data_IF_023388589730
#
_entry.id   IF_023388589730
#
_cell.length_a   1.000
_cell.length_b   1.000
_cell.length_c   1.000
_cell.angle_alpha   90.00
_cell.angle_beta   90.00
_cell.angle_gamma   90.00
#
_symmetry.space_group_name_H-M   'P 1'
#
loop_
_entity.id
_entity.type
_entity.pdbx_description
1 polymer ?
#
# COMPACT_ATOMS: atom_id res chain seq x y z
N UNK A 1 14.34 -1.28 21.51
CA UNK A 1 15.61 -2.26 20.75
C UNK A 1 14.39 -2.56 19.41
N UNK A 2 14.70 -2.05 17.89
CA UNK A 2 13.74 -2.73 17.05
C UNK A 2 14.34 -3.81 16.65
N UNK A 3 13.79 -5.03 16.87
CA UNK A 3 13.76 -6.13 16.93
C UNK A 3 14.34 -6.39 14.96
N UNK A 4 15.10 -7.44 14.68
CA UNK A 4 15.73 -7.51 13.29
C UNK A 4 14.71 -8.33 12.44
N UNK A 5 14.13 -7.40 11.22
CA UNK A 5 13.16 -8.16 10.24
C UNK A 5 13.53 -9.57 9.62
N UNK A 6 14.86 -9.49 9.69
CA UNK A 6 15.68 -11.12 8.77
C UNK A 6 14.60 -11.30 7.81
N UNK A 7 14.68 -10.71 6.74
CA UNK A 7 13.72 -10.81 5.50
C UNK A 7 14.44 -11.44 3.99
N UNK A 8 13.62 -12.74 3.77
CA UNK A 8 13.66 -13.22 2.76
C UNK A 8 12.72 -12.43 1.57
N UNK A 9 13.83 -12.25 0.68
CA UNK A 9 13.23 -11.05 -0.68
C UNK A 9 12.21 -12.37 -1.51
N UNK A 10 12.97 -13.49 -2.07
CA UNK A 10 11.96 -14.49 -2.34
C UNK A 10 10.66 -15.06 -2.24
N UNK A 11 10.69 -14.87 -0.39
CA UNK A 11 9.07 -14.97 0.13
C UNK A 11 8.82 -13.37 1.00
N UNK A 12 9.21 -12.31 0.12
CA UNK A 12 8.69 -10.85 0.78
C UNK A 12 7.81 -10.19 -0.76
N UNK A 13 7.19 -9.57 -0.63
CA UNK A 13 6.32 -8.54 -1.33
C UNK A 13 6.47 -7.21 -0.95
N UNK A 14 6.81 -6.23 -2.37
CA UNK A 14 6.15 -4.56 -1.66
C UNK A 14 5.13 -4.76 -2.18
N UNK A 15 4.63 -3.83 -1.29
CA UNK A 15 2.67 -3.77 -1.68
C UNK A 15 2.74 -2.47 -1.28
N UNK A 16 2.76 -1.93 -2.53
CA UNK A 16 2.22 -0.43 -2.74
C UNK A 16 0.83 0.36 -3.14
N UNK A 17 0.12 0.81 -1.89
CA UNK A 17 -1.11 0.98 -2.16
C UNK A 17 -1.69 2.57 -2.48
N UNK A 18 -2.29 2.31 -3.78
CA UNK A 18 -2.30 3.65 -4.35
C UNK A 18 -1.95 5.39 -4.75
N UNK A 19 -0.30 5.23 -4.86
CA UNK A 19 0.30 6.00 -5.65
C UNK A 19 -0.08 6.13 -7.44
N UNK A 20 -1.07 6.62 -7.30
CA UNK A 20 -1.88 7.19 -8.38
C UNK A 20 -1.94 8.83 -8.29
N UNK A 21 -2.19 9.23 -9.89
CA UNK A 21 -2.39 10.63 -9.30
C UNK A 21 -3.41 11.31 -8.49
N UNK A 22 -4.60 10.68 -8.72
CA UNK A 22 -5.90 11.05 -7.87
C UNK A 22 -5.39 11.04 -6.18
N UNK A 23 -4.49 10.63 -5.71
CA UNK A 23 -4.55 10.00 -4.34
C UNK A 23 -3.40 10.82 -3.88
N UNK A 24 -2.07 11.14 -4.79
CA UNK A 24 -0.55 11.04 -3.95
C UNK A 24 -0.62 12.79 -3.72
N UNK A 25 -1.66 13.61 -4.25
CA UNK A 25 -1.83 14.72 -3.36
C UNK A 25 -2.56 15.05 -1.88
N UNK A 26 -3.11 14.10 -1.46
CA UNK A 26 -3.33 13.54 0.42
C UNK A 26 -2.01 14.14 0.52
N UNK A 27 -0.77 13.37 0.43
CA UNK A 27 0.11 13.46 0.85
C UNK A 27 0.87 14.89 1.09
N UNK A 28 0.71 16.10 1.96
CA UNK A 28 1.01 17.02 2.09
C UNK A 28 2.56 17.54 2.35
N UNK A 29 3.15 16.46 2.73
CA UNK A 29 4.65 16.27 3.44
C UNK A 29 5.61 16.02 2.31
N UNK A 30 4.77 15.04 0.85
CA UNK A 30 5.63 14.58 0.09
C UNK A 30 6.73 13.70 0.23
N UNK A 31 6.76 13.30 1.31
CA UNK A 31 7.78 12.23 1.43
C UNK A 31 7.71 10.90 0.91
N UNK A 32 6.12 10.62 0.79
CA UNK A 32 5.96 9.18 0.20
C UNK A 32 5.85 8.97 -1.28
N UNK A 33 6.06 9.61 -1.97
CA UNK A 33 6.56 8.94 -3.06
C UNK A 33 8.05 8.89 -3.28
N UNK A 34 8.99 9.70 -2.70
CA UNK A 34 10.65 9.53 -2.61
C UNK A 34 10.54 8.48 -2.05
N UNK A 35 10.09 8.09 -0.57
CA UNK A 35 10.16 6.72 0.15
C UNK A 35 10.20 5.54 -0.37
N UNK A 36 8.72 5.66 -0.92
CA UNK A 36 8.44 4.28 -1.68
C UNK A 36 9.23 4.33 -3.26
N UNK A 37 9.82 5.01 -3.86
CA UNK A 37 11.15 5.10 -4.66
C UNK A 37 12.43 3.91 -4.30
N UNK A 38 12.65 4.69 -2.72
CA UNK A 38 13.67 4.03 -2.56
C UNK A 38 13.35 2.27 -1.96
N UNK A 39 11.94 1.97 -1.58
CA UNK A 39 11.58 0.83 -1.32
C UNK A 39 11.52 -0.13 -2.52
N UNK A 40 11.24 0.50 -3.39
CA UNK A 40 10.72 -0.40 -5.11
C UNK A 40 12.61 -0.50 -5.73
N UNK A 41 13.28 0.66 -5.20
CA UNK A 41 14.67 -0.01 -5.67
C UNK A 41 15.16 -1.17 -4.79
N UNK A 42 15.44 -1.40 -4.06
CA UNK A 42 15.70 -2.59 -2.87
C UNK A 42 15.03 -3.78 -3.14
N UNK A 43 13.81 -3.25 -3.58
CA UNK A 43 13.10 -4.63 -4.25
C UNK A 43 13.56 -5.27 -5.38
N UNK A 44 13.86 -4.16 -6.21
CA UNK A 44 14.31 -4.79 -7.55
C UNK A 44 15.69 -5.78 -7.77
N UNK A 45 16.78 -4.53 -6.69
CA UNK A 45 17.79 -4.98 -6.52
C UNK A 45 17.84 -6.31 -5.77
N UNK A 46 17.01 -7.23 -5.40
CA UNK A 46 16.96 -7.67 -4.47
C UNK A 46 16.29 -8.99 -4.84
N UNK A 47 15.32 -9.04 -6.32
CA UNK A 47 14.80 -9.53 -6.74
C UNK A 47 13.47 -9.89 -6.04
N UNK A 48 12.82 -9.23 -5.20
CA UNK A 48 11.87 -8.81 -4.35
C UNK A 48 10.66 -8.72 -5.56
N UNK A 49 9.28 -9.60 -4.88
CA UNK A 49 7.99 -9.19 -5.82
C UNK A 49 7.40 -7.56 -5.41
N UNK A 50 6.87 -6.94 -6.52
CA UNK A 50 6.22 -5.85 -6.20
C UNK A 50 5.07 -6.13 -6.58
N UNK A 51 4.15 -5.40 -5.76
CA UNK A 51 2.73 -5.37 -6.62
C UNK A 51 2.47 -3.49 -6.14
N UNK A 52 1.75 -3.10 -7.32
CA UNK A 52 1.24 -1.65 -7.39
C UNK A 52 -0.12 -1.58 -7.53
N UNK A 53 -0.36 -1.46 -6.51
CA UNK A 53 -2.03 -1.20 -6.20
C UNK A 53 -2.61 0.44 -7.05
N UNK A 54 -3.64 0.45 -7.28
CA UNK A 54 -4.35 1.56 -7.34
C UNK A 54 -6.36 1.15 -7.59
N UNK A 55 -6.48 2.11 -7.01
CA UNK A 55 -8.25 2.32 -7.37
C UNK A 55 -8.60 2.70 -8.73
N UNK A 56 -9.19 1.66 -9.19
CA UNK A 56 -10.14 2.39 -9.95
C UNK A 56 -11.40 1.97 -10.71
N UNK A 57 -12.49 2.59 -11.13
CA UNK A 57 -13.63 2.17 -11.59
C UNK A 57 -14.56 2.01 -13.12
N UNK A 58 -14.85 0.70 -13.77
CA UNK A 58 -15.23 0.33 -14.68
C UNK A 58 -15.61 1.39 -15.64
N UNK A 59 -16.94 1.87 -14.89
CA UNK A 59 -18.08 2.63 -15.80
C UNK A 59 -18.89 3.76 -14.28
N UNK A 60 -18.51 3.25 -13.47
CA UNK A 60 -18.59 3.94 -12.16
C UNK A 60 -20.30 3.48 -11.64
N UNK A 61 -20.51 2.38 -12.16
CA UNK A 61 -21.79 1.59 -11.41
C UNK A 61 -21.27 0.98 -10.58
N UNK A 62 -19.72 -0.19 -10.98
CA UNK A 62 -19.07 -0.98 -9.96
C UNK A 62 -18.71 0.05 -8.72
N UNK A 63 -19.16 1.21 -8.47
CA UNK A 63 -18.80 1.97 -7.05
C UNK A 63 -19.51 1.32 -5.75
N UNK A 64 -19.32 0.99 -4.72
CA UNK A 64 -20.17 0.43 -3.61
C UNK A 64 -20.82 1.81 -3.32
N UNK A 65 -22.42 1.52 -2.71
CA UNK A 65 -23.57 2.14 -2.61
C UNK A 65 -23.91 1.96 -1.29
N UNK A 66 -22.90 1.67 0.04
CA UNK A 66 -23.98 1.22 0.92
C UNK A 66 -24.26 2.87 1.86
N UNK A 67 -25.50 2.67 2.79
CA UNK A 67 -25.77 3.78 3.02
C UNK A 67 -24.76 4.20 4.36
N UNK A 68 -24.18 5.72 4.63
CA UNK A 68 -23.27 5.80 5.50
C UNK A 68 -24.03 7.57 6.15
N UNK A 69 -23.16 7.50 7.14
CA UNK A 69 -23.82 8.95 7.90
C UNK A 69 -23.00 10.02 7.27
N UNK A 70 -21.70 10.11 6.31
CA UNK A 70 -20.98 10.78 5.39
C UNK A 70 -21.55 10.65 4.59
N UNK A 71 -21.65 11.21 3.29
CA UNK A 71 -21.69 11.00 2.38
C UNK A 71 -20.65 11.37 1.41
N UNK A 72 -20.41 10.17 0.90
CA UNK A 72 -19.12 10.42 -0.12
C UNK A 72 -19.17 11.54 -0.82
N UNK A 73 -17.76 12.62 -0.60
CA UNK A 73 -17.74 13.82 -1.21
C UNK A 73 -18.27 13.69 -2.84
N UNK A 74 -19.30 14.56 -2.98
CA UNK A 74 -19.73 14.81 -4.41
C UNK A 74 -18.84 14.67 -5.43
N UNK A 75 -18.03 13.56 -5.99
CA UNK A 75 -16.82 13.94 -7.12
C UNK A 75 -17.61 13.85 -8.08
N UNK A 76 -17.88 15.07 -8.89
CA UNK A 76 -17.35 14.78 -10.32
C UNK A 76 -16.64 14.12 -11.28
N UNK A 77 -17.18 13.52 -11.92
CA UNK A 77 -16.23 12.30 -12.62
C UNK A 77 -14.51 12.84 -12.48
N UNK A 78 -13.51 11.52 -11.89
CA UNK A 78 -12.26 11.72 -11.37
C UNK A 78 -11.72 12.51 -13.03
N UNK A 79 -10.60 13.14 -13.07
CA UNK A 79 -9.66 13.08 -14.37
C UNK A 79 -9.38 11.46 -14.98
N UNK A 80 -9.53 11.48 -16.16
CA UNK A 80 -8.96 10.50 -17.25
C UNK A 80 -7.90 9.63 -16.93
N UNK A 81 -6.55 10.63 -16.27
CA UNK A 81 -5.72 9.65 -15.02
C UNK A 81 -5.80 9.60 -14.00
N UNK A 82 -6.52 10.03 -13.59
CA UNK A 82 -6.55 9.89 -11.91
C UNK A 82 -5.85 8.47 -11.57
N UNK A 83 -6.41 7.49 -12.20
CA UNK A 83 -6.22 5.71 -11.91
C UNK A 83 -4.70 5.61 -12.04
N UNK A 84 -3.84 6.52 -13.14
CA UNK A 84 -2.81 6.27 -13.49
C UNK A 84 -1.95 6.80 -12.10
N UNK A 85 -0.97 5.61 -12.46
CA UNK A 85 0.34 5.53 -11.59
C UNK A 85 1.09 6.87 -11.57
N UNK A 86 1.89 7.42 -10.15
CA UNK A 86 2.85 8.91 -10.06
C UNK A 86 3.57 8.29 -11.87
N UNK A 87 4.55 8.87 -11.87
CA UNK A 87 5.83 8.39 -12.97
C UNK A 87 7.53 8.43 -12.05
N UNK A 88 7.00 8.94 -11.24
CA UNK A 88 8.44 8.84 -9.96
C UNK A 88 8.20 7.44 -9.57
N UNK A 89 7.23 6.39 -9.17
CA UNK A 89 7.44 5.17 -8.65
C UNK A 89 8.03 4.17 -10.11
N UNK A 90 7.51 5.07 -11.23
CA UNK A 90 8.70 3.74 -12.30
C UNK A 90 8.18 2.73 -12.73
N UNK A 91 6.63 2.33 -12.77
CA UNK A 91 6.26 1.04 -13.01
C UNK A 91 6.48 1.06 -14.21
N UNK A 92 6.84 -0.79 -14.44
CA UNK A 92 7.21 -1.36 -15.78
C UNK A 92 6.05 -2.28 -16.44
N UNK A 93 6.59 -2.48 -17.46
CA UNK A 93 5.57 -3.20 -18.42
C UNK A 93 5.26 -4.49 -17.75
N UNK A 94 5.76 -5.65 -17.01
CA UNK A 94 6.39 -6.46 -16.26
C UNK A 94 6.14 -6.71 -15.06
N UNK A 95 5.95 -5.72 -14.49
CA UNK A 95 5.91 -5.41 -12.78
C UNK A 95 3.96 -5.56 -13.17
N UNK A 96 3.86 -6.28 -11.69
CA UNK A 96 2.73 -6.44 -11.14
C UNK A 96 1.80 -5.58 -10.78
N UNK A 97 0.78 -5.43 -11.31
CA UNK A 97 -0.63 -4.41 -11.01
C UNK A 97 -1.87 -4.93 -10.58
N UNK A 98 -2.81 -3.94 -9.91
CA UNK A 98 -4.09 -4.42 -9.23
C UNK A 98 -4.68 -3.34 -9.07
N UNK A 99 -6.17 -3.32 -9.54
CA UNK A 99 -6.80 -2.59 -9.63
C UNK A 99 -7.82 -3.24 -8.84
N UNK A 100 -8.16 -2.52 -7.47
CA UNK A 100 -8.99 -2.40 -6.81
C UNK A 100 -9.97 -1.77 -7.11
N UNK A 101 -11.49 -1.90 -6.06
CA UNK A 101 -12.51 -1.45 -6.54
C UNK A 101 -13.56 -0.90 -4.96
N UNK A 102 -12.51 -0.61 -3.90
CA UNK A 102 -12.86 -0.50 -2.87
C UNK A 102 -11.42 0.00 -1.69
N UNK A 103 -11.07 -0.36 -0.61
CA UNK A 103 -10.31 -0.02 0.26
C UNK A 103 -9.15 -0.93 0.24
N UNK A 104 -9.40 -2.31 0.73
CA UNK A 104 -8.91 -3.06 0.84
C UNK A 104 -8.37 -3.67 -0.45
N UNK A 105 -6.88 -4.20 -0.57
CA UNK A 105 -6.14 -4.68 -2.00
C UNK A 105 -6.53 -6.10 -2.24
N UNK A 106 -6.74 -6.57 -1.06
CA UNK A 106 -7.41 -8.21 -1.32
C UNK A 106 -8.78 -8.11 -1.79
N UNK A 107 -9.68 -7.58 -0.77
CA UNK A 107 -11.09 -7.90 -1.06
C UNK A 107 -11.72 -7.80 -3.01
N UNK A 108 -12.12 -9.09 -3.36
CA UNK A 108 -12.65 -9.13 -5.13
C UNK A 108 -11.01 -8.89 -5.94
N UNK A 109 -9.58 -9.49 -5.31
CA UNK A 109 -8.96 -9.18 -6.64
C UNK A 109 -8.27 -10.73 -6.40
N UNK A 110 -7.07 -10.52 -7.40
CA UNK A 110 -6.37 -11.45 -7.12
C UNK A 110 -5.09 -11.73 -6.67
N UNK A 111 -4.37 -10.75 -5.87
CA UNK A 111 -3.46 -10.92 -4.71
C UNK A 111 -2.85 -11.48 -4.16
N UNK A 112 -4.32 -12.08 -3.51
CA UNK A 112 -3.76 -13.16 -2.39
C UNK A 112 -3.36 -14.75 -3.40
N UNK A 113 -4.08 -14.96 -4.61
CA UNK A 113 -3.23 -16.03 -5.29
C UNK A 113 -2.14 -15.62 -6.01
N UNK A 114 -1.96 -14.43 -6.22
CA UNK A 114 -0.24 -13.99 -7.02
C UNK A 114 0.43 -14.28 -6.11
N UNK A 115 0.73 -13.70 -4.54
CA UNK A 115 1.31 -13.67 -3.46
C UNK A 115 1.28 -15.24 -3.06
N UNK A 116 0.43 -15.95 -2.93
CA UNK A 116 0.51 -17.53 -2.36
C UNK A 116 1.22 -18.39 -3.33
N UNK A 117 1.14 -18.37 -4.88
CA UNK A 117 1.68 -19.08 -6.34
C UNK A 117 3.02 -18.51 -6.02
N UNK A 118 3.44 -17.73 -5.23
CA UNK A 118 5.02 -17.22 -5.04
C UNK A 118 5.82 -17.89 -4.30
N UNK A 119 4.86 -18.14 -3.30
CA UNK A 119 5.30 -19.02 -2.10
C UNK A 119 5.76 -18.00 -1.35
N UNK A 120 5.04 -16.56 -1.46
CA UNK A 120 5.36 -15.08 -0.99
C UNK A 120 4.23 -14.80 0.70
N UNK A 121 5.08 -15.02 1.94
CA UNK A 121 4.57 -15.54 2.92
C UNK A 121 4.67 -13.63 4.28
N UNK A 122 5.38 -13.04 3.75
CA UNK A 122 5.75 -12.03 4.20
C UNK A 122 5.54 -10.18 3.10
N UNK A 123 4.70 -9.64 3.79
CA UNK A 123 4.18 -8.02 2.91
C UNK A 123 5.05 -6.71 3.62
N UNK A 124 5.86 -6.37 2.72
CA UNK A 124 5.90 -4.83 2.93
C UNK A 124 4.87 -3.87 2.64
N UNK A 125 4.44 -3.21 3.19
CA UNK A 125 2.78 -2.20 3.14
C UNK A 125 3.94 -0.53 3.18
N UNK A 126 3.43 0.26 2.13
CA UNK A 126 3.19 1.98 2.34
C UNK A 126 2.76 1.76 1.14
N UNK A 127 2.40 3.27 0.86
CA UNK A 127 1.15 4.11 0.46
C UNK A 127 0.01 4.85 0.72
N UNK A 128 -0.97 5.58 0.23
CA UNK A 128 -2.07 6.16 0.94
C UNK A 128 -3.36 5.43 0.89
N UNK A 129 -4.30 5.87 1.62
CA UNK A 129 -4.28 6.65 2.77
C UNK A 129 -4.10 5.73 3.77
N UNK A 130 -3.68 5.75 5.07
CA UNK A 130 -2.90 5.19 6.23
C UNK A 130 -3.87 4.56 6.97
N UNK A 131 -5.37 4.99 7.09
CA UNK A 131 -6.07 4.23 7.93
C UNK A 131 -7.13 4.06 7.49
N UNK A 132 -7.17 4.34 5.69
CA UNK A 132 -8.30 3.97 4.69
C UNK A 132 -7.47 2.23 3.75
N UNK A 133 -6.82 2.43 3.21
CA UNK A 133 -6.63 1.88 1.93
C UNK A 133 -5.18 0.96 2.07
N UNK A 134 -4.50 1.49 3.17
CA UNK A 134 -3.12 0.63 3.47
C UNK A 134 -3.41 0.13 4.86
N UNK A 135 -4.34 0.50 5.65
CA UNK A 135 -4.92 -0.30 7.01
C UNK A 135 -5.64 -1.54 6.68
N UNK A 136 -6.76 -1.22 5.93
CA UNK A 136 -7.71 -2.25 5.21
C UNK A 136 -7.13 -3.62 4.55
N UNK A 137 -6.17 -2.96 3.52
CA UNK A 137 -5.34 -4.00 2.81
C UNK A 137 -4.21 -4.97 4.37
N UNK A 138 -3.99 -4.36 5.15
CA UNK A 138 -2.93 -4.72 6.23
C UNK A 138 -4.19 -5.94 6.98
N UNK A 139 -4.89 -5.35 7.70
CA UNK A 139 -6.57 -6.40 8.24
C UNK A 139 -6.97 -7.56 7.13
N UNK A 140 -6.60 -7.19 6.43
CA UNK A 140 -6.92 -8.58 5.80
C UNK A 140 -5.93 -9.56 5.12
N UNK A 141 -4.87 -8.55 4.88
CA UNK A 141 -3.37 -9.72 5.23
C UNK A 141 -2.98 -10.42 6.68
N UNK A 142 -3.20 -9.51 7.40
CA UNK A 142 -3.13 -10.13 8.65
C UNK A 142 -4.13 -11.58 8.93
N UNK A 143 -5.21 -11.82 8.78
CA UNK A 143 -6.44 -12.64 8.11
C UNK A 143 -6.06 -13.47 7.81
N UNK A 144 -5.26 -13.83 6.49
CA UNK A 144 -4.79 -14.33 5.46
C UNK A 144 -3.37 -14.91 6.24
N UNK A 145 -2.75 -14.44 7.27
CA UNK A 145 -2.22 -14.75 8.02
C UNK A 145 -0.36 -14.25 7.12
N UNK A 146 -0.17 -13.43 7.36
CA UNK A 146 0.35 -12.67 6.07
C UNK A 146 1.86 -12.19 7.22
N UNK A 147 2.86 -12.39 7.49
CA UNK A 147 3.78 -11.45 8.14
C UNK A 147 4.18 -10.20 7.73
N UNK A 148 3.69 -9.07 8.12
CA UNK A 148 3.54 -7.85 7.69
C UNK A 148 4.67 -6.81 8.57
N UNK A 149 5.10 -5.70 7.32
CA UNK A 149 6.38 -4.92 7.82
C UNK A 149 5.50 -3.30 7.43
N UNK A 150 5.44 -2.50 8.10
CA UNK A 150 4.78 -0.71 7.64
C UNK A 150 5.85 -0.25 7.68
N UNK A 151 6.11 0.74 6.39
CA UNK A 151 6.79 1.59 6.30
C UNK A 151 6.40 2.78 6.49
N UNK A 152 6.18 3.55 7.79
CA UNK A 152 5.40 4.29 8.16
C UNK A 152 5.89 5.86 7.47
N UNK A 153 7.04 6.57 7.11
CA UNK A 153 7.05 7.30 6.32
C UNK A 153 7.06 7.33 4.95
N UNK A 154 6.83 6.05 4.37
CA UNK A 154 6.29 5.90 3.44
C UNK A 154 4.87 5.55 3.09
N UNK A 155 4.00 6.41 3.91
CA UNK A 155 2.73 6.51 4.45
C UNK A 155 2.18 8.00 4.65
N UNK A 156 0.57 8.36 4.09
CA UNK A 156 0.51 9.69 4.83
C UNK A 156 -1.02 9.21 4.54
N UNK A 157 -2.10 10.35 5.28
CA UNK A 157 -3.53 10.54 5.42
C UNK A 157 -3.66 11.95 5.53
N UNK A 158 -5.56 12.15 5.48
CA UNK A 158 -5.66 12.95 5.77
C UNK A 158 -5.18 14.28 6.92
N UNK A 159 -5.10 13.40 7.97
CA UNK A 159 -4.36 14.41 8.98
C UNK A 159 -3.20 13.32 10.02
N UNK A 160 -2.79 14.06 10.58
CA UNK A 160 -1.49 12.88 11.84
C UNK A 160 -2.28 12.67 12.46
N UNK A 161 -3.78 13.30 13.30
CA UNK A 161 -4.47 12.29 13.81
C UNK A 161 -4.44 11.23 13.61
N UNK A 162 -5.13 10.52 12.27
CA UNK A 162 -5.95 9.95 11.76
C UNK A 162 -4.78 8.69 11.44
N UNK A 163 -3.23 9.77 11.08
CA UNK A 163 -1.73 8.54 10.69
C UNK A 163 -1.44 8.07 12.23
N UNK A 164 -1.21 8.87 13.46
CA UNK A 164 -0.99 8.21 14.72
C UNK A 164 -1.81 7.36 15.03
N UNK A 165 -3.19 7.57 15.08
CA UNK A 165 -4.38 6.60 15.81
C UNK A 165 -3.66 4.89 14.74
N UNK A 166 -3.52 5.08 13.61
CA UNK A 166 -3.08 3.38 12.94
C UNK A 166 -2.04 3.02 13.52
N UNK A 167 -1.11 3.77 13.29
CA UNK A 167 0.13 3.73 13.80
C UNK A 167 0.64 2.91 15.22
N UNK A 168 0.19 3.94 16.05
CA UNK A 168 -0.33 3.76 17.43
C UNK A 168 -1.20 2.61 17.91
N UNK A 169 -2.28 2.33 17.29
CA UNK A 169 -3.12 1.20 17.84
C UNK A 169 -3.60 0.25 17.25
N UNK A 170 -3.07 0.14 15.81
CA UNK A 170 -3.36 -0.83 15.03
C UNK A 170 -2.22 -1.35 14.31
N UNK A 171 -1.49 -0.96 14.02
CA UNK A 171 -0.15 -1.43 13.20
C UNK A 171 1.06 -2.17 14.02
N UNK A 172 1.03 -2.35 15.44
CA UNK A 172 1.60 -2.90 16.22
C UNK A 172 0.92 -4.30 16.86
N UNK A 173 -0.28 -4.38 16.69
CA UNK A 173 -1.39 -5.54 17.14
C UNK A 173 -1.29 -6.58 15.70
N UNK A 174 -0.59 -6.14 14.48
CA UNK A 174 -0.80 -6.90 13.44
C UNK A 174 0.72 -7.16 12.90
N UNK A 175 1.72 -6.58 13.10
CA UNK A 175 2.62 -6.15 12.14
C UNK A 175 3.83 -5.61 12.90
N UNK A 176 4.63 -5.06 12.30
CA UNK A 176 6.16 -4.43 13.02
C UNK A 176 6.29 -2.68 11.73
N UNK A 177 6.21 -1.86 12.82
CA UNK A 177 6.47 -0.57 12.19
C UNK A 177 8.29 -0.50 11.68
N UNK A 178 8.67 0.29 11.09
CA UNK A 178 9.95 1.16 10.43
C UNK A 178 9.44 2.03 9.93
N UNK A 179 11.02 2.67 9.93
CA UNK A 179 11.25 3.85 8.65
C UNK A 179 11.82 3.86 7.72
N UNK A 180 11.90 4.24 6.27
CA UNK A 180 12.29 3.53 5.34
C UNK A 180 13.79 3.91 5.27
N UNK A 181 14.61 3.96 6.07
CA UNK A 181 16.48 4.30 6.57
C UNK A 181 16.16 3.35 7.42
N UNK A 182 15.14 2.67 8.75
CA UNK A 182 15.65 1.59 9.84
C UNK A 182 15.24 0.34 8.48
N UNK A 183 14.54 0.12 7.94
CA UNK A 183 14.14 -0.75 6.35
C UNK A 183 15.15 -1.37 5.82
N UNK A 184 15.58 -0.15 4.93
CA UNK A 184 16.80 -0.60 4.03
C UNK A 184 18.44 -0.54 5.10
N UNK A 185 18.30 0.04 6.25
CA UNK A 185 19.66 -0.32 7.12
C UNK A 185 19.82 -2.20 7.28
N UNK A 186 18.36 -2.72 6.98
CA UNK A 186 17.94 -4.23 7.52
C UNK A 186 18.16 -4.76 6.62
N UNK A 187 18.11 -4.46 5.12
CA UNK A 187 18.36 -5.45 3.43
C UNK A 187 19.55 -5.51 3.31
N UNK A 188 20.87 -4.94 4.10
CA UNK A 188 22.32 -4.93 3.37
C UNK A 188 22.66 -6.46 4.06
#
# INVERSE_FOLDING_TARGET
MTTSLNLQFEKTALVLIDLQKGIVPIDKSGTVVPNAKKLIDVFREKGGFISFVNVDFHDGADALKPLTDEEAAGHSAPPADWAEFVPDIGVKENDYTVTKRQWGAFFGTDLDLQLRRRGIDTIVLCGIATNIGVESTAREAFQLGYQQVFVTDAMATFSDEQHEATLKFIFPKIGRSRTTEEFIAQTK
#
